data_IF_237151994316
#
_entry.id   IF_237151994316
#
_cell.length_a   1.000
_cell.length_b   1.000
_cell.length_c   1.000
_cell.angle_alpha   90.00
_cell.angle_beta   90.00
_cell.angle_gamma   90.00
#
_symmetry.space_group_name_H-M   'P 1'
#
loop_
_entity.id
_entity.type
_entity.pdbx_description
1 polymer ?
#
# COMPACT_ATOMS: atom_id res chain seq x y z
N UNK A 1 -14.95 -28.61 0.90
CA UNK A 1 -14.35 -29.20 0.37
C UNK A 1 -12.58 -28.80 0.75
N UNK A 2 -12.13 -30.19 1.76
CA UNK A 2 -10.85 -29.65 2.37
C UNK A 2 -9.52 -29.78 1.39
N UNK A 3 -9.26 -28.85 0.96
CA UNK A 3 -7.67 -28.56 0.00
C UNK A 3 -6.47 -29.40 0.98
N UNK A 4 -6.23 -30.46 1.10
CA UNK A 4 -5.02 -30.81 1.98
C UNK A 4 -3.76 -30.98 0.65
N UNK A 5 -3.07 -29.99 1.12
CA UNK A 5 -2.09 -28.88 0.81
C UNK A 5 -0.38 -30.03 1.35
N UNK A 6 0.28 -30.68 0.35
CA UNK A 6 1.41 -31.32 0.27
C UNK A 6 2.37 -29.71 1.06
N UNK A 7 3.20 -30.20 2.43
CA UNK A 7 3.53 -29.12 3.10
C UNK A 7 4.70 -28.38 2.46
N UNK A 8 5.22 -29.20 1.31
CA UNK A 8 6.21 -28.17 0.20
C UNK A 8 5.69 -27.42 -0.67
N UNK A 9 4.42 -27.91 -1.20
CA UNK A 9 3.44 -27.01 -2.21
C UNK A 9 2.72 -25.94 -1.53
N UNK A 10 2.21 -25.90 -0.16
CA UNK A 10 1.77 -24.96 0.39
C UNK A 10 2.53 -23.70 0.48
N UNK A 11 2.95 -23.19 -0.24
CA UNK A 11 3.61 -21.71 -0.23
C UNK A 11 2.63 -20.21 -0.98
N UNK A 12 3.68 -19.25 -1.20
CA UNK A 12 3.29 -17.99 -1.67
C UNK A 12 2.83 -18.54 -3.52
N UNK A 13 1.71 -17.76 -3.53
CA UNK A 13 1.88 -17.98 -5.01
C UNK A 13 2.64 -16.84 -6.07
N UNK A 14 3.47 -16.03 -5.23
CA UNK A 14 4.47 -14.98 -6.00
C UNK A 14 5.69 -15.69 -5.69
N UNK A 15 6.02 -15.37 -4.21
CA UNK A 15 7.39 -15.58 -4.09
C UNK A 15 7.90 -17.25 -3.99
N UNK A 16 7.10 -17.98 -4.05
CA UNK A 16 7.10 -19.47 -3.57
C UNK A 16 7.86 -20.02 -2.37
N UNK A 17 8.23 -18.69 -1.19
CA UNK A 17 8.38 -19.18 0.34
C UNK A 17 7.01 -19.93 1.28
N UNK A 18 7.73 -20.96 2.22
CA UNK A 18 6.81 -21.14 3.01
C UNK A 18 5.85 -19.98 4.01
N UNK A 19 5.39 -20.39 4.62
CA UNK A 19 4.64 -19.20 5.55
C UNK A 19 5.20 -19.65 6.75
N UNK A 20 5.99 -19.03 6.64
CA UNK A 20 6.84 -19.14 8.31
C UNK A 20 6.52 -18.36 9.78
N UNK A 21 5.32 -17.63 9.42
CA UNK A 21 4.83 -17.30 10.90
C UNK A 21 3.81 -17.51 10.84
N UNK A 22 3.53 -19.06 9.98
CA UNK A 22 1.92 -19.96 9.90
C UNK A 22 0.90 -19.18 9.66
N UNK A 23 0.59 -18.03 9.21
CA UNK A 23 -0.46 -17.07 8.46
C UNK A 23 -0.04 -17.08 7.47
N UNK A 24 -1.22 -16.80 6.74
CA UNK A 24 -1.62 -17.29 4.93
C UNK A 24 -2.44 -16.33 4.81
N UNK A 25 -2.83 -15.73 3.14
CA UNK A 25 -4.33 -15.02 2.66
C UNK A 25 -4.61 -16.15 1.68
N UNK A 26 -5.85 -16.23 1.49
CA UNK A 26 -6.26 -17.02 -0.05
C UNK A 26 -6.90 -15.50 -0.84
N UNK A 27 -6.23 -15.90 -2.13
CA UNK A 27 -6.77 -14.90 -3.89
C UNK A 27 -6.94 -15.97 -4.96
N UNK A 28 -8.32 -16.01 -5.02
CA UNK A 28 -8.63 -16.73 -6.30
C UNK A 28 -8.02 -18.40 -5.78
N UNK A 29 -8.35 -18.72 -4.55
CA UNK A 29 -8.08 -20.50 -4.37
C UNK A 29 -6.21 -20.59 -4.44
N UNK A 30 -5.57 -19.26 -4.60
CA UNK A 30 -4.20 -19.86 -4.30
C UNK A 30 -4.20 -19.23 -2.69
N UNK A 31 -2.69 -19.57 -2.41
CA UNK A 31 -2.29 -18.66 -0.66
C UNK A 31 -0.83 -18.16 -1.28
N UNK A 32 -1.15 -16.65 -0.37
CA UNK A 32 -0.27 -15.82 -0.71
C UNK A 32 0.21 -15.39 0.76
N UNK A 33 1.32 -14.86 0.57
CA UNK A 33 2.21 -14.48 2.09
C UNK A 33 1.03 -12.78 2.03
N UNK A 34 1.32 -12.42 3.00
CA UNK A 34 0.57 -10.58 3.45
C UNK A 34 1.00 -9.80 2.61
N UNK A 35 2.24 -9.78 2.29
CA UNK A 35 3.00 -8.52 1.13
C UNK A 35 2.38 -9.04 -0.33
N UNK A 36 2.31 -9.80 -0.26
CA UNK A 36 1.70 -10.18 -2.27
C UNK A 36 -0.18 -10.16 -2.01
N UNK A 37 -0.76 -10.78 -1.21
CA UNK A 37 -1.74 -10.66 -0.79
C UNK A 37 -2.12 -9.15 -0.96
N UNK A 38 -1.38 -8.47 -0.41
CA UNK A 38 -2.09 -6.47 -0.20
C UNK A 38 -2.13 -6.17 -1.60
N UNK A 39 -0.08 -6.67 -2.37
CA UNK A 39 -0.07 -6.27 -3.60
C UNK A 39 -0.87 -6.50 -4.42
N UNK A 40 -1.12 -7.47 -4.74
CA UNK A 40 -2.28 -7.70 -5.84
C UNK A 40 -3.85 -7.10 -5.59
N UNK A 41 -4.37 -6.96 -3.93
CA UNK A 41 -5.21 -6.60 -4.18
C UNK A 41 -5.21 -5.02 -4.21
N UNK A 42 -4.08 -4.06 -4.58
CA UNK A 42 -3.64 -3.07 -4.33
C UNK A 42 -4.20 -2.32 -2.98
N UNK A 43 -3.75 -3.22 -2.26
CA UNK A 43 -3.92 -2.64 -0.59
C UNK A 43 -2.43 -2.21 0.16
N UNK A 44 -1.83 -1.70 -0.73
CA UNK A 44 -0.14 -1.38 -0.24
C UNK A 44 -0.15 0.31 -0.17
N UNK A 45 0.65 0.35 0.70
CA UNK A 45 0.82 2.28 1.08
C UNK A 45 1.53 2.74 0.27
N UNK A 46 1.94 3.89 -0.91
CA UNK A 46 2.66 4.14 -1.79
C UNK A 46 3.67 4.61 -1.08
N UNK A 47 3.51 5.45 0.23
CA UNK A 47 4.68 6.01 0.82
C UNK A 47 5.75 4.94 1.87
N UNK A 48 5.32 3.76 2.09
CA UNK A 48 5.86 3.35 2.35
C UNK A 48 6.48 1.41 2.37
N UNK A 49 5.53 1.42 0.95
CA UNK A 49 5.03 -0.05 0.74
C UNK A 49 4.88 -1.11 1.39
N UNK A 50 4.11 -0.43 2.97
CA UNK A 50 3.60 -1.70 3.54
C UNK A 50 1.78 -2.01 3.39
N UNK A 51 1.66 -3.12 3.92
CA UNK A 51 0.29 -3.42 3.87
C UNK A 51 -0.50 -2.41 4.92
N UNK A 52 -1.63 -1.69 4.34
CA UNK A 52 -2.61 -1.05 4.95
C UNK A 52 -3.46 -1.97 5.66
N UNK A 53 -3.33 -2.28 6.88
CA UNK A 53 -4.45 -2.84 7.83
C UNK A 53 -5.17 -1.81 8.65
N UNK A 54 -6.39 -1.48 7.95
CA UNK A 54 -7.61 -0.58 8.33
C UNK A 54 -7.52 0.82 7.49
N UNK A 55 -7.91 1.81 7.97
CA UNK A 55 -8.36 2.95 7.39
C UNK A 55 -6.91 3.55 6.37
N UNK A 56 -7.54 4.11 5.10
CA UNK A 56 -6.09 4.07 4.07
C UNK A 56 -6.79 5.85 3.70
N UNK A 57 -6.40 6.46 3.06
CA UNK A 57 -6.76 7.29 2.18
C UNK A 57 -6.25 7.28 0.90
N UNK A 58 -7.44 7.24 0.37
CA UNK A 58 -7.24 6.83 -1.86
C UNK A 58 -7.09 8.68 -2.12
N UNK A 59 -5.75 8.39 -2.93
CA UNK A 59 -5.39 10.03 -3.84
C UNK A 59 -4.42 9.71 -4.84
N UNK A 60 -5.03 10.11 -5.80
CA UNK A 60 -3.75 10.27 -6.99
C UNK A 60 -3.68 8.63 -7.67
N UNK A 61 -5.17 7.70 -7.66
CA UNK A 61 -5.28 6.53 -7.73
C UNK A 61 -4.16 5.49 -7.30
N UNK A 62 -3.83 6.26 -5.81
CA UNK A 62 -2.90 5.17 -5.08
C UNK A 62 -3.77 5.19 -3.47
N UNK A 63 -3.16 4.30 -2.68
CA UNK A 63 -3.60 4.35 -1.26
C UNK A 63 -2.84 4.89 -0.73
N UNK A 64 -2.72 5.46 1.08
CA UNK A 64 -1.65 5.74 1.33
C UNK A 64 -2.16 5.65 3.33
N UNK A 65 -1.26 4.36 4.19
CA UNK A 65 -1.60 5.21 5.49
C UNK A 65 -1.82 6.80 5.74
N UNK A 66 -2.73 7.45 6.56
CA UNK A 66 -3.03 7.88 7.12
C UNK A 66 -1.83 9.41 7.30
N UNK A 67 -0.66 8.61 8.21
CA UNK A 67 0.22 9.28 8.60
C UNK A 67 1.04 9.47 6.78
N UNK A 68 1.41 8.20 6.26
CA UNK A 68 2.37 8.64 4.95
C UNK A 68 1.62 9.77 4.00
N UNK A 69 0.36 9.72 3.96
CA UNK A 69 -0.20 10.81 3.12
C UNK A 69 0.30 12.60 3.53
N UNK A 70 1.19 12.88 3.37
CA UNK A 70 2.39 13.98 3.85
C UNK A 70 2.73 14.79 2.66
N UNK A 71 2.74 16.63 2.75
CA UNK A 71 3.54 16.92 1.87
C UNK A 71 4.98 16.72 0.84
N UNK A 72 5.55 16.43 0.01
CA UNK A 72 6.64 15.63 -0.08
C UNK A 72 7.65 16.61 0.06
N UNK A 73 7.25 18.14 0.43
CA UNK A 73 7.92 19.24 0.63
C UNK A 73 8.33 19.23 2.26
N UNK A 74 7.40 20.06 3.14
CA UNK A 74 7.19 20.07 4.23
C UNK A 74 6.86 18.97 5.10
N UNK A 75 7.06 17.57 4.49
CA UNK A 75 6.07 16.89 5.67
C UNK A 75 4.78 16.76 6.56
N UNK A 76 4.16 18.05 6.47
CA UNK A 76 3.00 17.78 6.62
C UNK A 76 1.81 17.18 6.36
N UNK A 77 0.88 16.62 6.73
CA UNK A 77 -0.48 15.96 6.44
C UNK A 77 -1.34 16.35 6.00
N UNK A 78 -1.79 15.85 5.45
CA UNK A 78 -2.55 16.41 4.29
C UNK A 78 -4.18 15.89 4.51
N UNK A 79 -3.93 14.70 5.31
CA UNK A 79 -5.62 14.38 5.41
C UNK A 79 -6.61 15.29 5.74
N UNK A 80 -6.18 16.78 6.04
CA UNK A 80 -7.74 17.49 6.61
C UNK A 80 -7.35 18.90 5.90
N UNK A 81 -6.79 18.86 4.47
CA UNK A 81 -6.76 19.66 4.05
C UNK A 81 -6.81 19.90 2.16
N UNK A 82 -6.30 20.45 1.39
CA UNK A 82 -6.61 20.54 -0.28
C UNK A 82 -4.97 20.54 -0.45
N UNK A 83 -5.10 19.72 -1.01
CA UNK A 83 -3.78 19.45 -1.83
C UNK A 83 -3.58 19.27 -3.29
N UNK A 84 -2.29 19.40 -3.66
CA UNK A 84 -2.36 19.22 -5.58
C UNK A 84 -1.20 18.66 -5.51
N UNK A 85 -1.27 17.57 -6.61
CA UNK A 85 -0.65 16.46 -7.54
C UNK A 85 0.19 17.13 -8.03
N UNK A 86 1.87 17.24 -8.11
CA UNK A 86 2.44 17.49 -9.47
C UNK A 86 3.66 16.55 -9.29
N UNK A 87 3.95 16.04 -10.68
CA UNK A 87 4.69 14.72 -11.18
C UNK A 87 4.77 13.70 -10.08
N UNK A 88 3.90 12.97 -9.34
CA UNK A 88 3.55 11.86 -8.67
C UNK A 88 3.69 12.44 -7.23
N UNK A 89 3.94 13.35 -6.96
CA UNK A 89 4.26 13.89 -5.62
C UNK A 89 2.83 14.95 -5.15
N UNK A 90 2.60 15.18 -3.76
CA UNK A 90 1.74 15.94 -3.65
C UNK A 90 2.17 16.58 -2.64
N UNK A 91 1.39 18.03 -2.70
CA UNK A 91 1.63 19.12 -2.34
C UNK A 91 0.90 19.78 -1.12
N UNK A 92 1.27 20.31 -0.42
CA UNK A 92 0.30 21.26 0.48
C UNK A 92 0.06 22.38 -0.84
N UNK A 93 -0.99 23.32 -0.31
CA UNK A 93 -1.24 24.48 -1.26
C UNK A 93 0.23 25.37 -1.06
N UNK A 94 0.51 25.96 0.46
CA UNK A 94 1.17 26.60 0.29
C UNK A 94 2.64 26.14 0.01
N UNK A 95 3.11 25.15 0.08
CA UNK A 95 4.21 24.80 -0.48
C UNK A 95 4.22 24.67 -2.48
N UNK A 96 3.37 24.28 -2.96
CA UNK A 96 2.72 23.99 -4.50
C UNK A 96 2.87 25.25 -4.94
N UNK A 97 2.56 26.27 -4.52
CA UNK A 97 2.43 27.59 -4.73
C UNK A 97 3.99 28.14 -4.69
N UNK A 98 4.66 27.90 -3.36
CA UNK A 98 5.92 28.28 -3.59
C UNK A 98 7.18 27.74 -4.61
N UNK A 99 7.20 26.50 -4.94
CA UNK A 99 7.46 25.67 -5.83
C UNK A 99 7.19 25.94 -7.24
N UNK A 100 5.86 26.15 -7.65
CA UNK A 100 5.76 26.28 -8.63
C UNK A 100 4.98 27.36 -9.49
N UNK A 101 4.10 27.94 -8.81
CA UNK A 101 3.64 29.28 -8.96
C UNK A 101 5.05 30.70 -9.50
N UNK A 102 5.33 30.74 -10.48
CA UNK A 102 6.12 31.35 -11.55
C UNK A 102 5.57 33.12 -11.30
#
# INVERSE_FOLDING_TARGET
MDNVWHPECFVCGDCFSSFSTGSFFELDGRPFCELHYHHRRGTLCYGCGQPITGSCISATGHKFHPEHFVCAFCLTQLSQGIFREQSDKIYCKPCFEKLFSL
#
